data_IF_990565171848
#
_entry.id   IF_990565171848
#
_cell.length_a   1.000
_cell.length_b   1.000
_cell.length_c   1.000
_cell.angle_alpha   90.00
_cell.angle_beta   90.00
_cell.angle_gamma   90.00
#
_symmetry.space_group_name_H-M   'P 1'
#
loop_
_entity.id
_entity.type
_entity.pdbx_description
1 polymer ?
#
# COMPACT_ATOMS: atom_id res chain seq x y z
N UNK A 1 -14.46 8.11 6.04
CA UNK A 1 -13.16 7.04 5.53
C UNK A 1 -12.91 7.14 4.06
N UNK A 2 -13.80 7.53 2.88
CA UNK A 2 -13.36 7.38 1.59
C UNK A 2 -12.06 8.39 1.47
N UNK A 3 -11.86 9.62 2.13
CA UNK A 3 -10.70 10.26 1.74
C UNK A 3 -9.37 10.21 2.22
N UNK A 4 -9.52 9.58 3.65
CA UNK A 4 -8.79 8.55 4.03
C UNK A 4 -7.80 8.14 3.92
N UNK A 5 -9.09 6.53 3.00
CA UNK A 5 -8.61 5.07 2.68
C UNK A 5 -8.32 5.32 0.74
N UNK A 6 -8.74 6.83 0.45
CA UNK A 6 -7.91 6.69 -0.98
C UNK A 6 -6.06 6.66 -1.44
N UNK A 7 -5.64 6.82 -0.41
CA UNK A 7 -3.81 6.97 0.04
C UNK A 7 -3.54 5.79 0.28
N UNK A 8 -4.14 4.86 1.19
CA UNK A 8 -3.92 3.96 1.99
C UNK A 8 -3.85 2.38 1.04
N UNK A 9 -2.18 1.65 1.35
CA UNK A 9 -2.45 0.58 0.96
C UNK A 9 -2.53 -0.87 1.59
N UNK A 10 -3.07 -0.54 3.06
CA UNK A 10 -3.30 -1.70 4.08
C UNK A 10 -4.82 -0.59 4.65
N UNK A 11 -5.52 -1.55 5.10
CA UNK A 11 -6.82 -0.77 6.35
C UNK A 11 -7.09 -2.09 7.26
N UNK A 12 -6.93 -1.37 8.30
CA UNK A 12 -7.22 -1.92 9.31
C UNK A 12 -8.55 -2.20 9.94
N UNK A 13 -9.31 -3.21 10.04
CA UNK A 13 -10.83 -3.01 10.37
C UNK A 13 -11.09 -3.78 11.62
N UNK A 14 -11.32 -2.80 12.30
CA UNK A 14 -11.67 -3.02 14.33
C UNK A 14 -13.07 -3.95 13.67
N UNK A 15 -13.27 -4.78 14.75
CA UNK A 15 -14.35 -6.10 15.10
C UNK A 15 -14.38 -6.10 17.01
N UNK A 16 -15.54 -5.80 17.45
CA UNK A 16 -16.18 -5.87 18.59
C UNK A 16 -16.19 -7.61 19.11
N UNK A 17 -15.49 -7.94 19.49
CA UNK A 17 -15.72 -9.68 19.46
C UNK A 17 -16.71 -10.33 20.86
N UNK A 18 -17.47 -8.93 21.18
CA UNK A 18 -18.95 -9.78 21.50
C UNK A 18 -20.34 -9.32 20.45
N UNK A 19 -19.81 -8.41 19.41
CA UNK A 19 -20.97 -8.03 18.78
C UNK A 19 -20.51 -9.05 17.20
N UNK A 20 -19.08 -9.28 16.93
CA UNK A 20 -18.77 -9.67 15.50
C UNK A 20 -19.10 -8.80 14.18
N UNK A 21 -18.94 -9.82 13.37
CA UNK A 21 -19.75 -8.91 12.16
C UNK A 21 -20.49 -7.56 12.02
N UNK A 22 -20.48 -6.67 11.69
CA UNK A 22 -21.68 -5.96 11.99
C UNK A 22 -22.00 -5.24 10.02
N UNK A 23 -22.95 -4.58 10.36
CA UNK A 23 -23.01 -3.87 8.42
C UNK A 23 -22.14 -2.88 8.51
N UNK A 24 -21.66 -2.00 9.44
CA UNK A 24 -20.53 -1.00 9.48
C UNK A 24 -19.37 -1.60 8.96
N UNK A 25 -18.81 -2.93 9.89
CA UNK A 25 -17.91 -4.15 9.59
C UNK A 25 -18.13 -4.24 7.68
N UNK A 26 -18.76 -4.66 7.14
CA UNK A 26 -19.15 -5.00 5.88
C UNK A 26 -19.14 -3.54 5.28
N UNK A 27 -19.62 -2.58 5.41
CA UNK A 27 -19.04 -1.25 4.77
C UNK A 27 -18.34 -0.77 4.56
N UNK A 28 -17.25 -0.89 5.46
CA UNK A 28 -15.70 -0.33 5.48
C UNK A 28 -14.99 -1.16 4.56
N UNK A 29 -15.46 -2.61 4.72
CA UNK A 29 -14.44 -3.81 3.77
C UNK A 29 -14.97 -3.08 2.61
N UNK A 30 -16.11 -2.66 1.70
CA UNK A 30 -16.35 -2.60 0.65
C UNK A 30 -16.19 -1.28 0.30
N UNK A 31 -15.91 -0.06 1.02
CA UNK A 31 -15.01 1.10 0.68
C UNK A 31 -13.80 0.98 0.40
N UNK A 32 -12.89 -0.06 1.26
CA UNK A 32 -11.76 -0.29 1.34
C UNK A 32 -11.28 -0.85 0.22
N UNK A 33 -11.83 -2.03 -0.28
CA UNK A 33 -12.00 -2.24 -1.64
C UNK A 33 -12.12 -2.14 -2.44
N UNK A 34 -13.11 -0.88 -2.51
CA UNK A 34 -12.99 -0.10 -4.15
C UNK A 34 -12.46 0.69 -4.29
N UNK A 35 -11.95 1.45 -3.37
CA UNK A 35 -10.61 2.33 -3.44
C UNK A 35 -9.40 1.31 -3.47
N UNK A 36 -9.53 0.07 -4.34
CA UNK A 36 -7.96 -0.71 -4.19
C UNK A 36 -7.42 -0.85 -3.38
N UNK A 37 -7.53 -0.77 -1.72
CA UNK A 37 -6.91 -1.62 -1.03
C UNK A 37 -7.03 -2.99 -0.63
N UNK A 38 -5.71 -3.98 -1.28
CA UNK A 38 -5.33 -4.75 -1.71
C UNK A 38 -5.62 -6.13 0.43
N UNK A 39 -4.13 -5.04 1.07
CA UNK A 39 -4.08 -5.90 2.51
C UNK A 39 -5.17 -5.21 3.25
N UNK A 40 -6.04 -6.19 3.84
CA UNK A 40 -6.86 -5.85 4.87
C UNK A 40 -6.46 -7.19 6.23
N UNK A 41 -6.57 -5.95 7.50
CA UNK A 41 -6.07 -6.59 8.71
C UNK A 41 -7.93 -6.35 9.80
N UNK A 42 -7.98 -7.60 10.03
CA UNK A 42 -9.73 -7.82 10.78
C UNK A 42 -8.72 -7.91 11.70
N UNK A 43 -8.73 -6.92 13.03
CA UNK A 43 -8.48 -6.64 14.27
C UNK A 43 -10.07 -7.04 15.10
N UNK A 44 -9.55 -8.31 15.44
CA UNK A 44 -10.76 -8.63 16.75
C UNK A 44 -10.42 -7.98 17.56
N UNK A 45 -11.06 -7.58 18.22
CA UNK A 45 -10.62 -6.54 19.61
C UNK A 45 -12.09 -6.77 20.22
N UNK A 46 -11.34 -6.64 21.90
CA UNK A 46 -11.92 -7.16 23.31
C UNK A 46 -12.38 -8.07 23.45
N UNK A 47 -11.56 -8.87 23.31
CA UNK A 47 -10.91 -10.50 24.00
C UNK A 47 -11.27 -10.70 25.02
N UNK A 48 -10.57 -9.55 26.12
CA UNK A 48 -10.86 -9.64 27.53
C UNK A 48 -12.31 -9.74 27.75
N UNK A 49 -12.92 -9.55 27.22
CA UNK A 49 -14.69 -9.29 27.54
C UNK A 49 -15.37 -10.76 27.11
N UNK A 50 -14.34 -11.68 26.48
CA UNK A 50 -15.14 -13.19 25.61
C UNK A 50 -14.30 -14.25 26.23
N UNK A 51 -13.72 -13.33 27.26
CA UNK A 51 -12.27 -14.58 28.20
C UNK A 51 -11.50 -15.41 27.19
N UNK A 52 -11.00 -14.77 25.77
CA UNK A 52 -9.73 -14.51 24.99
C UNK A 52 -10.41 -16.16 24.54
N UNK A 53 -11.67 -16.67 24.14
CA UNK A 53 -12.66 -17.45 23.48
C UNK A 53 -11.93 -17.64 21.75
N UNK A 54 -11.25 -18.61 21.55
CA UNK A 54 -10.60 -19.48 20.64
C UNK A 54 -12.11 -19.35 19.38
N UNK A 55 -13.49 -20.11 20.02
CA UNK A 55 -14.82 -20.17 19.12
C UNK A 55 -15.16 -18.94 18.87
N UNK A 56 -15.21 -18.18 20.01
CA UNK A 56 -15.98 -16.54 19.63
C UNK A 56 -15.09 -15.89 18.60
N UNK A 57 -13.39 -16.22 18.82
CA UNK A 57 -12.85 -15.48 17.48
C UNK A 57 -12.91 -16.49 16.13
N UNK A 58 -12.63 -17.71 15.86
CA UNK A 58 -13.06 -18.73 15.04
C UNK A 58 -14.73 -18.33 14.21
N UNK A 59 -14.97 -18.15 15.02
CA UNK A 59 -16.57 -17.83 14.44
C UNK A 59 -16.70 -16.44 13.82
N UNK A 60 -16.41 -15.73 14.25
CA UNK A 60 -15.85 -14.22 13.66
C UNK A 60 -15.11 -14.46 12.40
N UNK A 61 -14.15 -14.85 12.74
CA UNK A 61 -13.23 -15.14 11.51
C UNK A 61 -14.21 -15.89 10.47
N UNK A 62 -14.77 -16.83 10.59
CA UNK A 62 -15.61 -17.52 9.61
C UNK A 62 -16.56 -16.54 8.62
N UNK A 63 -17.31 -15.70 9.92
CA UNK A 63 -18.66 -15.20 9.47
C UNK A 63 -17.87 -13.94 7.97
N UNK A 64 -16.70 -13.34 8.97
CA UNK A 64 -15.83 -12.37 8.27
C UNK A 64 -15.83 -12.43 6.48
N UNK A 65 -15.20 -13.94 6.53
CA UNK A 65 -14.59 -14.82 5.19
C UNK A 65 -15.51 -14.96 4.46
N UNK A 66 -16.64 -15.73 4.90
CA UNK A 66 -18.42 -15.96 4.01
C UNK A 66 -18.98 -14.19 3.64
N UNK A 67 -18.66 -13.34 4.24
CA UNK A 67 -18.57 -12.26 3.76
C UNK A 67 -17.57 -11.50 2.91
N UNK A 68 -16.78 -11.75 3.27
CA UNK A 68 -15.09 -11.17 2.03
C UNK A 68 -15.38 -12.35 0.76
N UNK A 69 -15.97 -13.50 0.53
CA UNK A 69 -16.17 -14.07 -1.00
C UNK A 69 -17.48 -12.99 -1.82
N UNK A 70 -17.81 -12.06 -1.16
CA UNK A 70 -18.56 -10.87 -1.98
C UNK A 70 -18.05 -9.72 -2.73
N UNK A 71 -16.80 -9.71 -1.88
CA UNK A 71 -15.87 -8.31 -2.17
C UNK A 71 -14.71 -8.57 -3.69
N UNK A 72 -15.10 -7.82 -4.37
CA UNK A 72 -13.88 -7.81 -4.99
C UNK A 72 -12.44 -7.96 -4.96
N UNK A 73 -12.22 -8.84 -5.84
CA UNK A 73 -10.67 -8.78 -6.33
C UNK A 73 -9.67 -9.86 -5.52
N UNK A 74 -8.39 -10.16 -5.66
CA UNK A 74 -7.92 -10.92 -4.87
C UNK A 74 -7.24 -10.22 -3.68
N UNK A 75 -7.90 -10.58 -2.47
CA UNK A 75 -7.74 -9.80 -1.04
C UNK A 75 -6.42 -10.90 -0.02
N UNK A 76 -5.73 -9.79 0.11
CA UNK A 76 -4.75 -10.25 1.61
C UNK A 76 -5.25 -10.31 3.01
N UNK A 77 -5.92 -11.16 3.38
CA UNK A 77 -7.18 -10.69 4.69
C UNK A 77 -6.56 -11.10 5.82
N UNK A 78 -5.67 -10.58 6.63
CA UNK A 78 -5.29 -11.45 7.88
C UNK A 78 -6.09 -10.76 9.01
N UNK A 79 -6.15 -11.75 10.00
CA UNK A 79 -6.95 -11.97 11.26
C UNK A 79 -6.25 -11.48 12.49
N UNK A 80 -6.36 -10.94 13.30
CA UNK A 80 -5.88 -10.87 14.85
C UNK A 80 -6.84 -10.23 16.42
N UNK A 81 -6.52 -11.88 16.80
CA UNK A 81 -7.27 -11.49 17.86
C UNK A 81 -6.64 -10.53 18.80
N UNK A 82 -7.40 -9.24 19.39
CA UNK A 82 -6.47 -8.51 20.33
C UNK A 82 -7.71 -8.01 21.73
N UNK A 83 -6.96 -7.87 22.65
CA UNK A 83 -7.26 -6.33 23.43
C UNK A 83 -6.78 -5.41 23.58
N UNK A 84 -7.10 -4.09 22.56
CA UNK A 84 -6.34 -2.57 22.96
C UNK A 84 -6.20 -2.23 24.23
N UNK A 85 -7.02 -2.44 25.31
CA UNK A 85 -7.41 -2.18 26.47
C UNK A 85 -6.21 -2.77 27.36
N UNK A 86 -6.31 -4.26 27.31
CA UNK A 86 -4.78 -4.89 28.10
C UNK A 86 -3.20 -5.14 27.10
N UNK A 87 -3.65 -5.06 25.99
CA UNK A 87 -2.56 -4.73 25.45
C UNK A 87 -2.58 -5.95 24.48
N UNK A 88 -2.94 -7.05 24.54
CA UNK A 88 -2.43 -7.95 23.86
C UNK A 88 -2.80 -8.75 22.84
N UNK A 89 -1.74 -9.29 22.13
CA UNK A 89 -1.60 -9.23 20.55
C UNK A 89 -1.47 -7.79 19.25
N UNK A 90 -1.60 -6.52 20.31
CA UNK A 90 -1.19 -4.96 19.75
C UNK A 90 0.14 -4.68 19.26
N UNK A 91 1.41 -4.95 20.22
CA UNK A 91 2.67 -4.56 20.08
C UNK A 91 3.37 -6.38 20.81
N UNK A 92 2.96 -6.71 21.92
CA UNK A 92 3.35 -7.98 22.25
C UNK A 92 2.66 -9.23 22.13
N UNK A 93 2.94 -10.56 21.97
CA UNK A 93 2.12 -11.46 22.25
C UNK A 93 1.83 -11.57 23.60
N UNK A 94 0.50 -12.23 23.44
CA UNK A 94 -0.09 -12.33 24.56
C UNK A 94 -0.35 -14.12 25.26
N UNK A 95 0.12 -13.89 26.48
CA UNK A 95 -0.19 -15.24 27.19
C UNK A 95 -1.64 -15.76 27.57
N UNK A 96 -2.55 -14.72 27.47
CA UNK A 96 -3.65 -14.95 27.42
C UNK A 96 -4.57 -15.37 26.71
N UNK A 97 -3.84 -15.59 25.43
CA UNK A 97 -3.93 -16.56 23.93
C UNK A 97 -3.73 -17.22 23.38
N UNK A 98 -3.24 -18.58 24.27
CA UNK A 98 -1.90 -19.60 23.57
C UNK A 98 -2.10 -19.71 22.29
N UNK A 99 -3.70 -20.21 22.22
CA UNK A 99 -4.22 -20.92 21.01
C UNK A 99 -3.74 -20.16 20.17
N UNK A 100 -3.91 -19.17 20.11
CA UNK A 100 -2.96 -18.26 18.59
C UNK A 100 -1.64 -17.88 18.45
N UNK A 101 -1.02 -18.42 17.31
CA UNK A 101 0.28 -18.46 17.05
C UNK A 101 0.57 -17.84 15.75
N UNK A 102 -0.13 -16.75 15.51
CA UNK A 102 -0.17 -15.48 14.25
C UNK A 102 0.82 -14.68 14.93
N UNK A 103 0.75 -13.65 14.13
CA UNK A 103 1.79 -12.43 14.60
C UNK A 103 0.65 -11.37 15.62
N UNK A 104 1.59 -10.79 16.21
CA UNK A 104 0.83 -9.16 16.72
C UNK A 104 0.09 -8.13 15.53
N UNK A 105 -0.74 -7.72 15.70
CA UNK A 105 -0.78 -6.18 15.26
C UNK A 105 0.42 -5.83 14.45
N UNK A 106 1.22 -5.15 15.18
CA UNK A 106 2.38 -4.38 14.82
C UNK A 106 3.57 -5.30 13.81
N UNK A 107 3.28 -6.09 14.14
CA UNK A 107 4.59 -7.43 13.68
C UNK A 107 3.77 -7.66 12.06
N UNK A 108 2.70 -7.59 11.83
CA UNK A 108 2.14 -7.29 10.77
C UNK A 108 2.22 -6.45 9.78
N UNK A 109 1.91 -5.34 10.35
CA UNK A 109 2.14 -3.89 9.48
C UNK A 109 3.62 -3.77 9.30
N UNK A 110 4.39 -4.24 9.94
CA UNK A 110 6.09 -4.34 9.57
C UNK A 110 6.26 -5.37 8.61
N UNK A 111 5.53 -6.45 8.64
CA UNK A 111 5.77 -7.53 7.35
C UNK A 111 4.20 -7.48 6.10
N UNK A 112 3.63 -6.48 5.91
CA UNK A 112 2.72 -6.34 4.92
C UNK A 112 3.99 -5.87 3.93
N UNK A 113 4.41 -6.83 2.80
CA UNK A 113 5.04 -6.60 1.67
C UNK A 113 3.66 -5.53 0.87
N UNK A 114 4.35 -4.05 0.84
CA UNK A 114 3.11 -3.61 0.00
C UNK A 114 4.09 -3.55 -1.20
N UNK A 115 3.71 -4.66 -2.01
CA UNK A 115 4.34 -4.62 -3.52
C UNK A 115 3.34 -3.63 -4.99
N UNK A 116 4.38 -2.62 -4.58
CA UNK A 116 4.37 -1.30 -4.86
C UNK A 116 3.86 -1.67 -7.05
N UNK A 117 3.01 -2.70 -7.44
CA UNK A 117 2.48 -2.45 -8.26
C UNK A 117 2.67 -1.18 -9.57
N UNK A 118 2.76 -0.24 -9.11
CA UNK A 118 2.65 1.26 -9.72
C UNK A 118 4.22 0.97 -10.91
N UNK A 119 5.47 0.52 -10.42
CA UNK A 119 6.66 0.25 -11.00
C UNK A 119 6.12 -0.39 -12.31
N UNK A 120 5.30 -1.09 -12.08
CA UNK A 120 5.27 -2.78 -13.17
C UNK A 120 3.69 -2.22 -13.87
N UNK A 121 2.90 -1.16 -13.54
CA UNK A 121 2.29 -0.96 -14.52
C UNK A 121 2.81 0.21 -15.77
N UNK A 122 1.76 0.49 -16.46
CA UNK A 122 2.47 1.19 -17.93
C UNK A 122 2.44 2.35 -17.27
N UNK A 123 4.00 3.12 -17.94
CA UNK A 123 4.34 4.58 -17.72
C UNK A 123 2.81 5.57 -17.85
N UNK A 124 2.23 6.44 -16.76
CA UNK A 124 1.86 7.51 -16.68
C UNK A 124 2.70 8.88 -16.13
N UNK A 125 2.71 9.97 -16.94
CA UNK A 125 3.00 10.90 -16.45
C UNK A 125 1.90 12.04 -16.58
N UNK A 126 1.16 12.74 -15.62
CA UNK A 126 0.47 13.88 -16.06
C UNK A 126 1.08 15.09 -16.07
N UNK A 127 1.62 15.98 -17.04
CA UNK A 127 2.14 16.93 -17.08
C UNK A 127 1.26 17.96 -16.03
N UNK A 128 2.18 18.54 -15.49
CA UNK A 128 1.53 19.84 -13.87
C UNK A 128 2.02 20.96 -14.63
N UNK A 129 2.89 21.17 -15.13
CA UNK A 129 3.95 22.48 -15.49
C UNK A 129 4.53 22.43 -16.73
N UNK A 130 4.79 23.78 -17.55
CA UNK A 130 5.61 23.41 -18.95
C UNK A 130 6.50 24.51 -18.47
N UNK A 131 7.86 24.11 -18.18
CA UNK A 131 8.77 24.95 -17.62
C UNK A 131 9.69 25.81 -19.14
N UNK A 132 10.23 26.87 -19.42
CA UNK A 132 10.35 27.25 -20.54
C UNK A 132 10.77 29.06 -20.09
N UNK A 133 12.45 28.56 -19.47
CA UNK A 133 13.40 29.45 -18.78
C UNK A 133 14.01 30.32 -20.04
N UNK A 134 14.11 29.78 -21.07
CA UNK A 134 14.86 30.50 -22.22
C UNK A 134 14.33 29.75 -23.64
N UNK A 135 14.69 29.97 -24.68
CA UNK A 135 14.34 29.79 -26.08
C UNK A 135 14.94 27.73 -26.60
N UNK A 136 16.33 27.68 -26.16
CA UNK A 136 16.16 26.44 -25.95
C UNK A 136 15.78 25.07 -24.92
N UNK A 137 15.38 25.43 -24.02
CA UNK A 137 14.71 24.77 -22.64
C UNK A 137 13.41 24.60 -22.82
N UNK A 138 12.73 23.58 -23.24
CA UNK A 138 11.12 23.17 -23.07
C UNK A 138 11.19 21.86 -21.82
N UNK A 139 10.64 21.96 -20.84
CA UNK A 139 10.63 20.96 -19.46
C UNK A 139 9.27 20.83 -19.34
N UNK A 140 9.12 19.37 -19.61
CA UNK A 140 7.49 19.18 -18.81
C UNK A 140 7.85 18.12 -17.81
N UNK A 141 7.01 19.14 -16.64
CA UNK A 141 7.35 18.90 -15.12
C UNK A 141 5.81 18.01 -14.64
N UNK A 142 6.03 17.18 -13.91
CA UNK A 142 4.51 16.62 -13.42
C UNK A 142 5.60 15.42 -12.26
N UNK A 143 4.66 14.76 -11.69
CA UNK A 143 4.97 13.48 -10.86
C UNK A 143 4.56 12.37 -11.59
N UNK A 144 5.55 11.35 -11.67
CA UNK A 144 5.42 10.01 -12.28
C UNK A 144 4.08 9.71 -11.27
N UNK A 145 3.33 9.06 -11.85
CA UNK A 145 1.80 8.64 -11.57
C UNK A 145 1.81 7.17 -11.51
N UNK A 146 2.63 6.21 -12.57
CA UNK A 146 2.77 4.58 -12.30
C UNK A 146 3.90 4.56 -14.02
N UNK A 147 4.65 3.16 -13.70
CA UNK A 147 5.45 2.78 -14.30
C UNK A 147 6.65 3.54 -14.49
N UNK A 148 7.84 3.15 -15.48
CA UNK A 148 8.91 3.94 -15.05
C UNK A 148 9.33 4.76 -16.22
N UNK A 149 10.10 5.52 -16.35
CA UNK A 149 10.63 6.19 -17.34
C UNK A 149 12.24 6.52 -17.49
N UNK A 150 12.42 6.34 -18.34
CA UNK A 150 13.95 6.07 -19.05
C UNK A 150 14.55 7.26 -20.04
N UNK A 151 15.57 7.73 -20.14
CA UNK A 151 16.44 8.44 -21.25
C UNK A 151 16.26 7.68 -22.02
N UNK A 152 15.78 8.06 -23.80
CA UNK A 152 15.79 7.26 -24.82
C UNK A 152 13.96 6.59 -25.10
N UNK A 153 13.09 6.58 -23.93
CA UNK A 153 11.97 5.96 -23.86
C UNK A 153 11.18 6.45 -24.82
N UNK A 154 10.44 5.72 -25.67
CA UNK A 154 9.44 6.11 -26.63
C UNK A 154 7.98 6.67 -25.91
N UNK A 155 7.66 8.00 -26.03
CA UNK A 155 6.13 8.07 -25.01
C UNK A 155 5.13 8.58 -26.20
N UNK A 156 3.69 8.48 -25.97
CA UNK A 156 2.96 9.03 -26.39
C UNK A 156 2.37 10.15 -25.49
N UNK A 157 1.88 11.23 -26.28
CA UNK A 157 1.25 12.46 -25.58
C UNK A 157 -0.36 12.20 -25.58
N UNK A 158 -0.74 11.97 -24.78
CA UNK A 158 -2.52 12.18 -25.02
C UNK A 158 -3.20 13.51 -24.51
N UNK A 159 -4.33 13.88 -25.07
CA UNK A 159 -5.10 13.09 -25.73
C UNK A 159 -4.14 12.96 -27.93
N UNK A 160 -3.31 13.99 -27.67
CA UNK A 160 -3.14 14.48 -29.46
C UNK A 160 -2.77 12.90 -30.31
N UNK A 161 -2.19 11.82 -29.24
CA UNK A 161 -1.53 10.42 -29.63
C UNK A 161 -0.31 10.62 -30.53
N UNK A 162 0.64 11.98 -30.21
CA UNK A 162 1.59 12.60 -31.08
C UNK A 162 3.15 11.49 -29.73
N UNK A 163 3.92 11.10 -30.94
CA UNK A 163 5.03 10.45 -30.05
C UNK A 163 6.75 11.52 -30.32
N UNK A 164 7.30 10.29 -29.31
CA UNK A 164 8.39 11.72 -29.38
C UNK A 164 9.20 10.68 -28.41
N UNK A 165 10.23 10.96 -27.92
CA UNK A 165 11.48 10.03 -27.42
C UNK A 165 12.35 11.10 -26.00
N UNK A 166 12.23 10.41 -25.14
CA UNK A 166 12.27 11.36 -24.00
C UNK A 166 13.99 11.67 -23.82
N UNK A 167 14.60 12.76 -24.18
CA UNK A 167 15.46 13.45 -24.71
C UNK A 167 16.57 13.34 -23.24
N UNK A 168 15.99 13.45 -21.90
CA UNK A 168 16.75 14.10 -20.58
C UNK A 168 15.73 14.03 -19.66
N UNK A 169 15.78 13.27 -18.57
CA UNK A 169 15.40 13.09 -16.95
C UNK A 169 15.87 14.54 -16.31
N UNK A 170 15.47 15.57 -15.42
CA UNK A 170 15.84 16.42 -14.63
C UNK A 170 15.16 16.76 -13.56
N UNK A 171 15.94 16.77 -12.57
CA UNK A 171 15.01 16.36 -11.17
C UNK A 171 16.04 17.30 -10.42
N UNK A 172 15.43 17.98 -9.25
CA UNK A 172 15.97 19.24 -8.17
C UNK A 172 16.68 17.81 -7.23
N UNK A 173 17.99 16.95 -7.65
CA UNK A 173 18.86 16.68 -6.44
C UNK A 173 20.41 17.13 -7.39
N UNK A 174 20.86 17.88 -6.05
CA UNK A 174 22.13 18.10 -5.97
C UNK A 174 23.18 17.35 -6.70
N UNK A 175 24.06 17.74 -7.34
CA UNK A 175 25.55 16.81 -8.12
C UNK A 175 26.02 15.47 -6.90
N UNK A 176 24.71 14.37 -7.54
CA UNK A 176 25.49 13.50 -7.14
C UNK A 176 27.18 13.20 -7.65
N UNK A 177 28.28 13.62 -6.75
CA UNK A 177 29.66 13.29 -7.20
C UNK A 177 29.68 11.73 -6.89
N UNK A 178 29.77 11.03 -7.84
CA UNK A 178 30.44 10.41 -7.61
C UNK A 178 31.76 10.03 -9.15
N UNK A 179 33.01 9.68 -8.70
CA UNK A 179 34.09 9.91 -9.92
C UNK A 179 34.04 8.74 -10.74
N UNK A 180 33.90 8.43 -11.99
CA UNK A 180 34.72 7.61 -13.22
C UNK A 180 36.15 7.34 -12.62
N UNK A 181 36.26 6.29 -12.40
CA UNK A 181 38.16 5.72 -12.29
C UNK A 181 38.73 6.22 -13.73
N UNK A 182 39.51 7.45 -13.38
CA UNK A 182 40.74 7.61 -14.14
C UNK A 182 41.76 6.93 -14.52
N UNK A 183 41.73 6.14 -15.51
CA UNK A 183 43.15 5.03 -15.79
C UNK A 183 42.90 5.44 -17.29
N UNK A 184 43.40 6.48 -17.86
CA UNK A 184 44.87 6.23 -18.82
C UNK A 184 45.79 6.99 -19.12
N UNK A 185 47.05 6.93 -18.41
CA UNK A 185 48.01 7.61 -19.47
C UNK A 185 47.95 6.11 -20.03
N UNK A 186 48.53 5.80 -21.40
CA UNK A 186 50.27 6.02 -21.66
C UNK A 186 50.96 6.68 -22.35
N UNK A 187 52.05 6.91 -22.35
CA UNK A 187 52.93 7.03 -23.42
C UNK A 187 52.76 6.47 -24.96
N UNK A 188 53.17 7.22 -25.94
CA UNK A 188 53.71 7.50 -27.37
C UNK A 188 52.14 7.78 -28.02
#
# INVERSE_FOLDING_TARGET
MATGASTCELAILLIDARKGVLDQTRRHSFISTLLGIKHLVVAINKMDLVDYSEETFTRIRKDYLTFAEQLPGNLDIRFVPLSALEGDNVASQSESMPWYSGPTLLEVLETVEIQRVVDAQPMRFPVQYVNRPNLDFRGYAGTLASGRVEVGQRVKVLPSGVESNVARIVTLMVIAKKPLPEKRSPWC
#
